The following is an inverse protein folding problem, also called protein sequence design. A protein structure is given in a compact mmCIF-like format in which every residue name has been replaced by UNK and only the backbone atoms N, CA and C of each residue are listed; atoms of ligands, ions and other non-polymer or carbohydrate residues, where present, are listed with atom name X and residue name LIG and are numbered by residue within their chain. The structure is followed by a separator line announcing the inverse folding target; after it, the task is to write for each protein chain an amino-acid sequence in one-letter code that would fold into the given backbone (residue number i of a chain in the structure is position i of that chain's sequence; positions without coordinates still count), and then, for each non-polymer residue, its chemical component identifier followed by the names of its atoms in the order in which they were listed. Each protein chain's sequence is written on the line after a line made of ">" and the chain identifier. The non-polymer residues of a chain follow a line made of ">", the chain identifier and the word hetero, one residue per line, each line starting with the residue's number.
data_IF_501562141313
#
_entry.id   IF_501562141313
#
_cell.length_a   1.000
_cell.length_b   1.000
_cell.length_c   1.000
_cell.angle_alpha   90.00
_cell.angle_beta   90.00
_cell.angle_gamma   90.00
#
_symmetry.space_group_name_H-M   'P 1'
#
loop_
_entity.id
_entity.type
_entity.pdbx_description
1 polymer ?
#
# COMPACT_ATOMS: atom_id res chain seq x y z
N UNK A 1 -5.50 14.74 16.89
CA UNK A 1 -3.88 15.81 16.60
C UNK A 1 -3.21 15.18 15.34
N UNK A 2 -3.84 14.33 14.88
CA UNK A 2 -3.11 14.07 13.30
C UNK A 2 -3.13 14.81 12.04
N UNK A 3 -4.19 15.74 12.20
CA UNK A 3 -4.61 16.63 11.10
C UNK A 3 -3.46 17.57 10.84
N UNK A 4 -2.85 18.39 11.82
CA UNK A 4 -1.31 19.04 11.40
C UNK A 4 -0.21 18.42 10.62
N UNK A 5 -0.49 17.16 10.32
CA UNK A 5 0.73 16.80 9.94
C UNK A 5 0.32 16.39 8.47
N UNK A 6 1.68 16.59 7.73
CA UNK A 6 1.47 16.48 5.93
C UNK A 6 0.85 14.99 5.86
N UNK A 7 -0.16 14.48 4.69
CA UNK A 7 -0.69 12.53 4.55
C UNK A 7 0.25 12.48 3.87
N UNK A 8 1.69 12.78 3.58
CA UNK A 8 2.88 11.42 3.15
C UNK A 8 3.57 11.23 4.62
N UNK A 9 3.23 12.25 5.52
CA UNK A 9 4.17 11.69 6.75
C UNK A 9 3.39 10.96 7.76
N UNK A 10 2.06 10.95 7.98
CA UNK A 10 0.59 10.36 8.05
C UNK A 10 1.14 8.72 7.52
N UNK A 11 1.16 8.60 6.20
CA UNK A 11 0.78 7.40 5.44
C UNK A 11 2.21 6.45 6.35
N UNK A 12 3.60 7.29 6.18
CA UNK A 12 4.61 6.72 6.55
C UNK A 12 4.70 6.09 7.97
N UNK A 13 3.93 7.07 9.11
CA UNK A 13 3.72 6.70 10.19
C UNK A 13 3.01 5.09 10.17
N UNK A 14 2.15 5.36 9.89
CA UNK A 14 0.54 4.36 9.38
C UNK A 14 0.98 3.10 9.15
N UNK A 15 1.86 3.18 8.37
CA UNK A 15 2.77 2.10 7.08
C UNK A 15 4.05 1.20 7.92
N UNK A 16 4.75 2.14 9.06
CA UNK A 16 5.64 1.66 9.15
C UNK A 16 4.87 1.05 10.81
N UNK A 17 4.21 1.42 11.91
CA UNK A 17 3.07 0.91 13.06
C UNK A 17 2.64 -0.34 12.03
N UNK A 18 1.78 -0.45 11.30
CA UNK A 18 1.39 -1.76 10.50
C UNK A 18 2.51 -2.88 9.85
N UNK A 19 3.29 -2.78 9.61
CA UNK A 19 4.66 -3.39 9.32
C UNK A 19 5.33 -3.74 10.30
N UNK A 20 5.30 -3.56 11.19
CA UNK A 20 6.08 -3.97 12.69
C UNK A 20 5.34 -4.86 13.49
N UNK A 21 4.18 -4.22 13.61
CA UNK A 21 3.20 -5.38 13.99
C UNK A 21 2.74 -6.71 13.12
N UNK A 22 2.64 -6.68 11.91
CA UNK A 22 2.54 -7.63 11.38
C UNK A 22 3.77 -8.39 10.69
N UNK A 23 4.91 -7.52 11.05
CA UNK A 23 5.97 -8.79 10.87
C UNK A 23 6.40 -9.34 12.18
N UNK A 24 5.86 -9.00 13.27
CA UNK A 24 6.45 -9.78 14.96
C UNK A 24 5.27 -10.74 14.52
N UNK A 25 4.02 -10.39 13.98
CA UNK A 25 3.08 -11.73 13.94
C UNK A 25 3.58 -12.40 13.16
N UNK A 26 3.90 -12.04 12.19
CA UNK A 26 4.61 -13.13 10.48
C UNK A 26 5.52 -13.84 11.26
N UNK A 27 6.62 -13.28 11.94
CA UNK A 27 7.84 -14.34 12.86
C UNK A 27 7.81 -14.98 14.00
N UNK A 28 6.49 -14.38 14.57
CA UNK A 28 5.55 -15.19 16.05
C UNK A 28 5.07 -16.98 15.36
N UNK A 29 4.55 -17.00 14.13
CA UNK A 29 3.06 -18.05 14.44
C UNK A 29 4.11 -18.61 12.69
N UNK A 30 4.72 -17.99 11.89
CA UNK A 30 5.50 -18.61 10.47
C UNK A 30 6.92 -18.70 10.28
N UNK A 31 7.63 -19.75 9.59
CA UNK A 31 8.48 -19.35 9.37
C UNK A 31 8.03 -18.57 7.98
N UNK A 32 8.85 -17.27 7.74
CA UNK A 32 8.29 -16.41 6.42
C UNK A 32 9.80 -16.02 5.70
N UNK A 33 9.39 -16.09 4.43
CA UNK A 33 10.70 -15.31 3.73
C UNK A 33 10.99 -14.04 3.70
N UNK A 34 11.65 -13.21 4.45
CA UNK A 34 11.85 -12.01 5.02
C UNK A 34 11.93 -11.23 3.76
N UNK A 35 13.25 -11.50 2.37
CA UNK A 35 13.27 -10.74 1.87
C UNK A 35 11.76 -10.24 0.84
N UNK A 36 11.09 -11.87 0.70
CA UNK A 36 9.79 -11.61 -0.01
C UNK A 36 8.80 -10.45 1.08
N UNK A 37 8.62 -10.88 2.20
CA UNK A 37 8.20 -10.03 3.24
C UNK A 37 8.11 -8.19 2.88
N UNK A 38 9.90 -8.06 2.87
CA UNK A 38 9.87 -7.03 3.03
C UNK A 38 9.96 -5.57 1.27
N UNK A 39 9.99 -6.52 0.64
CA UNK A 39 9.82 -6.30 -0.69
C UNK A 39 8.21 -6.30 -1.25
N UNK A 40 7.29 -7.04 -0.55
CA UNK A 40 5.94 -6.74 -0.67
C UNK A 40 5.79 -5.46 0.11
N UNK A 41 6.33 -4.85 1.28
CA UNK A 41 5.98 -4.01 1.78
C UNK A 41 6.50 -2.53 0.90
N UNK A 42 8.19 -2.81 0.67
CA UNK A 42 8.61 -1.72 -0.19
C UNK A 42 8.08 -1.41 -1.20
N UNK A 43 7.22 -2.03 -2.28
CA UNK A 43 7.01 -1.97 -3.38
C UNK A 43 5.11 -1.61 -3.32
N UNK A 44 4.39 -1.75 -2.20
CA UNK A 44 3.19 -1.75 -1.44
C UNK A 44 3.34 -0.01 -1.34
N UNK A 45 4.46 0.25 -0.23
CA UNK A 45 4.10 1.56 -0.18
C UNK A 45 4.92 2.62 -0.90
N UNK A 46 5.86 1.68 -1.80
CA UNK A 46 6.29 3.59 -2.84
C UNK A 46 5.12 3.64 -3.61
N UNK A 47 4.14 1.98 -4.49
CA UNK A 47 2.94 3.46 -4.93
C UNK A 47 2.10 3.65 -4.05
N UNK A 48 1.93 3.83 -2.99
CA UNK A 48 0.93 4.19 -2.23
C UNK A 48 1.46 5.77 -2.21
N UNK A 49 2.60 5.99 -2.81
CA UNK A 49 3.26 7.26 -1.40
C UNK A 49 2.93 7.97 -3.36
N UNK A 50 3.46 7.15 -4.38
CA UNK A 50 3.20 7.49 -5.46
C UNK A 50 1.85 8.46 -6.05
N UNK A 51 0.67 7.47 -5.50
CA UNK A 51 -0.85 7.64 -5.45
C UNK A 51 -1.08 8.85 -4.68
N UNK A 52 -0.63 8.60 -3.42
CA UNK A 52 -0.93 10.17 -2.44
C UNK A 52 -0.28 11.09 -3.05
N UNK A 53 1.20 11.28 -3.70
CA UNK A 53 1.57 12.69 -4.34
C UNK A 53 1.01 12.67 -5.30
N UNK A 54 0.29 12.18 -6.58
CA UNK A 54 -0.17 12.37 -7.74
C UNK A 54 -1.77 12.78 -7.68
N UNK A 55 -2.40 12.42 -6.22
CA UNK A 55 -3.69 13.06 -5.79
C UNK A 55 -3.65 14.31 -5.20
N UNK A 56 -2.49 14.52 -4.79
CA UNK A 56 -2.48 15.89 -4.01
C UNK A 56 -2.20 16.71 -5.35
N UNK A 57 -1.41 16.43 -6.19
CA UNK A 57 -1.25 17.36 -7.41
C UNK A 57 -2.15 17.86 -8.15
N UNK A 58 -3.30 16.81 -8.14
CA UNK A 58 -4.75 16.38 -9.07
C UNK A 58 -6.00 17.48 -8.19
N UNK A 59 -5.45 17.65 -6.76
CA UNK A 59 -6.81 17.76 -5.83
C UNK A 59 -6.44 19.64 -5.96
N UNK A 60 -5.01 19.94 -6.09
CA UNK A 60 -4.91 21.06 -6.18
C UNK A 60 -4.95 22.02 -8.05
N UNK A 61 -5.12 21.02 -9.12
CA UNK A 61 -5.45 21.48 -10.56
C UNK A 61 -6.27 21.53 -10.87
N UNK A 62 -7.18 19.82 -10.61
CA UNK A 62 -8.27 19.62 -11.16
C UNK A 62 -9.17 18.50 -10.28
N UNK A 63 -9.36 19.41 -9.01
CA UNK A 63 -10.37 18.90 -8.01
C UNK A 63 -11.68 17.96 -8.33
N UNK A 64 -12.37 17.78 -9.06
CA UNK A 64 -13.27 17.55 -9.82
C UNK A 64 -13.55 16.05 -10.48
N UNK A 65 -11.62 15.77 -10.80
CA UNK A 65 -11.33 14.41 -11.59
C UNK A 65 -10.86 13.89 -10.85
N UNK A 66 -10.46 14.09 -8.92
CA UNK A 66 -9.47 13.51 -8.06
C UNK A 66 -10.31 12.07 -8.25
N UNK A 67 -11.59 11.62 -7.79
CA UNK A 67 -12.05 10.94 -7.98
C UNK A 67 -12.00 9.50 -9.36
N UNK A 68 -11.50 10.08 -10.19
CA UNK A 68 -11.69 9.01 -11.62
C UNK A 68 -10.13 8.95 -11.44
N UNK A 69 -9.53 9.74 -11.40
CA UNK A 69 -8.00 9.89 -11.12
C UNK A 69 -7.03 8.66 -10.17
N UNK A 70 -7.95 8.68 -8.96
CA UNK A 70 -7.66 7.45 -7.97
C UNK A 70 -8.18 5.97 -8.34
N UNK A 71 -9.37 6.22 -9.50
CA UNK A 71 -10.10 4.95 -9.55
C UNK A 71 -8.84 4.00 -10.61
N UNK A 72 -8.52 5.02 -11.64
CA UNK A 72 -7.61 4.78 -12.98
C UNK A 72 -5.74 4.79 -11.99
N UNK A 73 -5.43 5.09 -11.13
CA UNK A 73 -3.95 4.70 -10.10
C UNK A 73 -4.67 3.65 -9.32
N UNK A 74 -5.58 3.41 -8.73
CA UNK A 74 -6.09 2.12 -8.17
C UNK A 74 -5.94 0.98 -9.07
N UNK A 75 -6.31 1.20 -9.96
CA UNK A 75 -6.38 0.18 -11.33
C UNK A 75 -5.03 -0.55 -11.84
N UNK A 76 -4.08 0.79 -11.84
CA UNK A 76 -2.83 0.41 -12.11
C UNK A 76 -2.07 -0.11 -11.10
N UNK A 77 -1.94 -0.03 -9.84
CA UNK A 77 -1.69 -0.51 -8.71
C UNK A 77 -1.68 -2.04 -8.39
N UNK A 78 -3.77 -2.40 -9.10
CA UNK A 78 -3.45 -3.92 -9.02
C UNK A 78 -2.65 -4.57 -10.10
N UNK A 79 -2.93 -4.18 -11.12
CA UNK A 79 -1.90 -4.24 -12.52
C UNK A 79 -0.56 -4.72 -11.86
N UNK A 80 0.15 -3.84 -11.64
CA UNK A 80 1.79 -3.63 -11.32
C UNK A 80 1.70 -4.72 -9.72
N UNK A 81 0.96 -5.03 -9.10
CA UNK A 81 0.79 -5.89 -8.09
C UNK A 81 0.80 -6.91 -8.40
N UNK A 82 -0.32 -7.29 -9.23
CA UNK A 82 -0.39 -8.73 -9.89
C UNK A 82 0.78 -9.16 -10.63
N UNK A 83 1.41 -8.27 -11.66
CA UNK A 83 3.26 -8.84 -12.40
C UNK A 83 3.65 -8.82 -11.38
N UNK A 84 4.09 -7.82 -10.64
CA UNK A 84 5.49 -8.20 -8.99
C UNK A 84 4.90 -9.56 -8.66
N UNK A 85 3.70 -9.97 -8.61
CA UNK A 85 3.54 -11.07 -7.29
C UNK A 85 3.60 -12.00 -8.34
N UNK A 86 3.40 -12.33 -9.09
CA UNK A 86 3.42 -13.51 -10.05
C UNK A 86 5.28 -14.03 -10.66
N UNK A 87 5.12 -12.35 -11.15
CA UNK A 87 6.75 -12.74 -11.83
C UNK A 87 8.02 -12.95 -10.64
N UNK A 88 7.90 -12.54 -9.09
CA UNK A 88 8.63 -12.33 -8.48
C UNK A 88 8.59 -13.21 -7.20
N UNK A 89 7.49 -12.73 -6.46
CA UNK A 89 6.83 -13.28 -4.92
C UNK A 89 6.45 -14.66 -4.71
N UNK A 90 6.11 -15.33 -5.98
CA UNK A 90 5.40 -16.74 -6.02
C UNK A 90 6.02 -17.52 -6.27
N UNK A 91 7.55 -17.17 -7.10
CA UNK A 91 8.57 -18.28 -7.14
C UNK A 91 8.61 -19.34 -6.66
N UNK A 92 8.43 -19.45 -5.12
CA UNK A 92 8.89 -20.27 -4.41
C UNK A 92 7.48 -21.01 -4.21
N UNK A 93 7.73 -22.63 -4.61
CA UNK A 93 6.69 -23.32 -4.25
C UNK A 93 6.59 -23.65 -2.56
N UNK A 94 7.36 -23.60 -1.87
CA UNK A 94 7.59 -24.41 -0.52
C UNK A 94 6.80 -23.31 0.20
N UNK A 95 7.02 -22.16 0.00
CA UNK A 95 6.41 -21.17 0.99
C UNK A 95 5.28 -20.43 0.06
N UNK A 96 4.89 -21.06 -0.71
CA UNK A 96 4.02 -20.10 -1.73
C UNK A 96 2.35 -19.52 -1.55
N UNK A 97 1.89 -20.69 0.31
CA UNK A 97 0.67 -20.11 0.55
C UNK A 97 1.19 -19.11 1.72
N UNK A 98 2.20 -19.23 2.39
CA UNK A 98 2.42 -18.33 3.22
C UNK A 98 2.81 -16.50 2.61
N UNK A 99 3.15 -16.97 1.66
CA UNK A 99 3.65 -15.62 0.95
C UNK A 99 2.62 -14.90 0.11
N UNK A 100 1.87 -15.47 -0.38
CA UNK A 100 0.24 -15.22 -0.82
C UNK A 100 -0.76 -14.41 -0.10
N UNK A 101 -0.64 -15.21 1.08
CA UNK A 101 -1.59 -14.48 2.26
C UNK A 101 -0.78 -13.16 3.02
N UNK A 102 0.53 -13.37 2.91
CA UNK A 102 1.01 -11.78 3.67
C UNK A 102 1.21 -10.79 2.59
N UNK A 103 1.14 -11.10 1.12
CA UNK A 103 1.49 -10.52 0.10
C UNK A 103 -0.17 -9.64 -0.02
N UNK A 104 -1.12 -10.54 0.00
CA UNK A 104 -2.46 -10.18 -0.05
C UNK A 104 -3.22 -9.47 1.34
N UNK A 105 -2.80 -9.26 2.30
CA UNK A 105 -2.88 -8.78 3.32
C UNK A 105 -1.98 -7.02 3.34
N UNK A 106 -0.79 -7.19 3.01
CA UNK A 106 -0.28 -5.97 2.86
C UNK A 106 -0.73 -5.15 1.89
N UNK A 107 -1.00 -5.81 0.85
CA UNK A 107 -1.92 -4.97 -0.47
C UNK A 107 -3.39 -4.68 -0.08
N UNK A 108 -4.04 -5.18 0.72
CA UNK A 108 -5.16 -4.94 0.98
C UNK A 108 -4.90 -3.56 2.04
N UNK A 109 -4.23 -3.45 2.92
CA UNK A 109 -3.64 -2.64 3.89
C UNK A 109 -3.58 -1.28 3.23
N UNK A 110 -2.71 -1.98 2.08
CA UNK A 110 -2.26 -0.21 1.99
C UNK A 110 -3.07 0.31 0.56
N UNK A 111 -3.93 -0.62 -0.08
CA UNK A 111 -4.97 -0.47 -1.03
C UNK A 111 -6.17 0.65 0.26
N UNK A 112 -6.74 0.03 1.47
CA UNK A 112 -7.41 1.06 2.24
C UNK A 112 -6.93 1.92 2.80
N UNK A 113 -5.22 2.15 2.94
CA UNK A 113 -4.55 3.52 3.05
C UNK A 113 -5.06 4.63 1.83
N UNK A 114 -4.68 4.04 0.51
CA UNK A 114 -5.13 4.86 -0.24
C UNK A 114 -6.05 5.54 -0.86
N UNK A 115 -7.53 4.55 -0.27
CA UNK A 115 -9.13 4.81 -0.07
C UNK A 115 -9.43 6.19 0.52
N UNK A 116 -8.36 6.09 2.12
CA UNK A 116 -9.10 6.86 3.12
C UNK A 116 -8.28 8.04 2.89
N UNK A 117 -6.97 8.08 2.44
CA UNK A 117 -6.60 9.40 2.12
C UNK A 117 -7.14 9.72 1.08
N UNK A 118 -7.80 9.28 0.21
CA UNK A 118 -8.43 9.85 -1.10
C UNK A 118 -9.89 10.82 -1.06
N UNK A 119 -10.31 9.79 0.32
CA UNK A 119 -11.50 10.68 0.87
C UNK A 119 -11.50 11.55 1.67
N UNK A 120 -10.24 11.64 2.39
CA UNK A 120 -9.79 12.90 3.00
C UNK A 120 -9.54 14.30 1.91
N UNK A 121 -8.88 13.80 1.00
CA UNK A 121 -8.84 15.07 -0.09
C UNK A 121 -9.89 15.46 -0.74
N UNK A 122 -10.75 14.96 -1.03
CA UNK A 122 -12.30 14.73 -1.43
C UNK A 122 -12.69 15.43 -0.36
N UNK A 123 -13.21 15.40 1.02
CA UNK A 123 -13.85 15.89 1.39
C UNK A 123 -12.93 17.44 2.62
N UNK A 124 -11.71 17.31 1.82
CA UNK A 124 -11.05 18.66 3.06
C UNK A 124 -11.18 18.55 4.60
N UNK A 125 -10.78 16.61 4.63
CA UNK A 125 -11.18 16.27 6.45
C UNK A 125 -9.06 15.60 6.75
#
# INVERSE_FOLDING_TARGET
>A
MLKKIPITVQTLLISIVFFLIHFGIATSFNHIDVLRFMMSYATQLVMTLSIIMALIKINEQAKQQLGFAFLGLSTLKVGISYFFATGYLFQNKEMLQINKTNFFIIFLFFLSLDVYFTIRLLNKK
#
